data_IF_291510976650
#
_entry.id   IF_291510976650
#
_cell.length_a   1.000
_cell.length_b   1.000
_cell.length_c   1.000
_cell.angle_alpha   90.00
_cell.angle_beta   90.00
_cell.angle_gamma   90.00
#
_symmetry.space_group_name_H-M   'P 1'
#
loop_
_entity.id
_entity.type
_entity.pdbx_description
1 polymer ?
#
# COMPACT_ATOMS: atom_id res chain seq x y z
N UNK A 1 17.05 6.37 31.41
CA UNK A 1 16.85 6.42 30.13
C UNK A 1 16.75 6.02 29.17
N UNK A 2 15.80 6.12 27.90
CA UNK A 2 16.01 4.95 26.67
C UNK A 2 17.35 5.60 26.20
N UNK A 3 17.77 4.53 25.87
CA UNK A 3 19.50 3.76 25.17
C UNK A 3 18.93 4.56 23.80
N UNK A 4 19.60 5.10 23.44
CA UNK A 4 20.21 5.59 21.82
C UNK A 4 19.01 4.26 20.71
N UNK A 5 18.90 3.26 21.06
CA UNK A 5 18.46 2.32 19.82
C UNK A 5 17.39 2.20 20.55
N UNK A 6 16.59 2.16 21.27
CA UNK A 6 15.22 2.47 21.71
C UNK A 6 14.50 3.47 21.03
N UNK A 7 15.14 5.09 20.86
CA UNK A 7 14.85 5.77 20.51
C UNK A 7 14.37 6.00 18.70
N UNK A 8 15.68 4.69 18.01
CA UNK A 8 15.23 4.69 16.96
C UNK A 8 14.56 3.92 16.23
N UNK A 9 13.98 2.98 17.29
CA UNK A 9 12.75 1.90 17.40
C UNK A 9 12.02 2.36 16.88
N UNK A 10 11.46 3.60 17.80
CA UNK A 10 10.45 4.42 18.04
C UNK A 10 9.90 4.96 17.17
N UNK A 11 11.09 5.44 16.64
CA UNK A 11 10.86 6.25 15.77
C UNK A 11 10.33 5.61 14.23
N UNK A 12 11.14 4.59 13.92
CA UNK A 12 10.85 3.29 12.73
C UNK A 12 9.49 3.09 12.87
N UNK A 13 9.14 2.79 14.13
CA UNK A 13 7.40 1.71 14.29
C UNK A 13 6.40 3.55 14.15
N UNK A 14 6.91 4.34 14.62
CA UNK A 14 5.59 5.35 14.15
C UNK A 14 6.35 5.83 12.16
N UNK A 15 7.33 5.71 11.43
CA UNK A 15 7.26 5.80 10.30
C UNK A 15 6.47 4.69 9.75
N UNK A 16 6.93 3.95 9.84
CA UNK A 16 6.22 2.80 9.01
C UNK A 16 4.63 2.92 9.39
N UNK A 17 4.03 3.30 10.54
CA UNK A 17 3.18 2.96 11.05
C UNK A 17 2.39 4.40 9.51
N UNK A 18 3.07 5.72 9.79
CA UNK A 18 2.57 6.71 8.85
C UNK A 18 2.45 6.58 7.40
N UNK A 19 3.58 5.69 6.91
CA UNK A 19 3.63 5.43 5.43
C UNK A 19 2.51 4.29 5.04
N UNK A 20 2.11 3.74 6.11
CA UNK A 20 0.95 2.47 5.54
C UNK A 20 -0.57 3.41 6.07
N UNK A 21 -0.47 4.49 6.53
CA UNK A 21 -1.62 5.49 5.97
C UNK A 21 -1.65 6.00 5.08
N UNK A 22 -0.42 6.64 4.65
CA UNK A 22 -0.32 7.09 3.54
C UNK A 22 -1.05 6.81 2.18
N UNK A 23 -0.12 5.26 1.96
CA UNK A 23 0.02 4.13 1.07
C UNK A 23 -1.58 3.85 1.00
N UNK A 24 -2.81 3.64 2.30
CA UNK A 24 -3.61 3.69 2.29
C UNK A 24 -4.69 4.01 1.37
N UNK A 25 -4.47 5.62 1.86
CA UNK A 25 -5.19 7.09 1.54
C UNK A 25 -4.99 7.35 -0.10
N UNK A 26 -4.22 7.01 -0.59
CA UNK A 26 -3.13 7.07 -2.04
C UNK A 26 -3.94 6.10 -2.84
N UNK A 27 -3.86 4.70 -2.10
CA UNK A 27 -4.56 3.69 -3.11
C UNK A 27 -6.31 3.73 -3.12
N UNK A 28 -6.85 4.48 -2.17
CA UNK A 28 -8.05 4.55 -2.20
C UNK A 28 -8.42 6.19 -3.16
N UNK A 29 -7.48 6.79 -3.09
CA UNK A 29 -7.60 7.95 -4.23
C UNK A 29 -7.55 7.80 -5.52
N UNK A 30 -6.97 6.47 -5.68
CA UNK A 30 -6.63 5.69 -7.35
C UNK A 30 -7.87 5.12 -7.44
N UNK A 31 -8.59 3.92 -6.54
CA UNK A 31 -9.54 3.34 -6.94
C UNK A 31 -10.94 4.82 -7.14
N UNK A 32 -11.11 5.48 -6.14
CA UNK A 32 -11.59 6.36 -6.23
C UNK A 32 -12.06 7.53 -7.58
N UNK A 33 -11.06 7.89 -8.05
CA UNK A 33 -11.12 8.98 -8.99
C UNK A 33 -11.39 8.36 -10.26
N UNK A 34 -10.47 6.84 -10.56
CA UNK A 34 -10.75 6.02 -11.96
C UNK A 34 -12.45 6.04 -11.42
N UNK A 35 -13.12 5.53 -10.66
CA UNK A 35 -14.58 4.96 -10.20
C UNK A 35 -15.21 6.72 -10.57
N UNK A 36 -15.05 7.95 -10.70
CA UNK A 36 -15.18 8.77 -10.03
C UNK A 36 -15.26 9.14 -12.03
N UNK A 37 -14.13 8.91 -12.86
CA UNK A 37 -14.20 9.21 -14.17
C UNK A 37 -15.03 8.25 -14.71
N UNK A 38 -15.09 7.15 -14.56
CA UNK A 38 -15.95 5.72 -15.42
C UNK A 38 -16.88 6.42 -15.23
N UNK A 39 -17.56 7.11 -14.57
CA UNK A 39 -19.29 7.41 -13.94
C UNK A 39 -19.97 9.11 -14.30
N UNK A 40 -18.59 9.49 -14.33
CA UNK A 40 -19.04 10.99 -14.92
C UNK A 40 -19.47 11.12 -16.42
N UNK A 41 -20.19 12.10 -16.23
CA UNK A 41 -21.11 12.37 -17.91
C UNK A 41 -20.05 13.92 -18.11
N UNK A 42 -18.68 14.70 -17.79
CA UNK A 42 -18.13 15.71 -18.14
C UNK A 42 -17.73 15.22 -19.65
N UNK A 43 -17.47 15.86 -20.75
CA UNK A 43 -16.98 15.79 -21.75
C UNK A 43 -15.43 15.61 -20.93
N UNK A 44 -15.23 16.33 -20.49
CA UNK A 44 -13.45 15.74 -19.89
C UNK A 44 -13.39 14.57 -19.73
N UNK A 45 -13.90 14.05 -18.70
CA UNK A 45 -14.21 12.48 -18.52
C UNK A 45 -14.24 11.49 -19.57
N UNK A 46 -14.92 11.74 -20.59
CA UNK A 46 -15.07 11.23 -21.75
C UNK A 46 -14.03 11.14 -22.34
N UNK A 47 -13.21 12.27 -22.80
CA UNK A 47 -11.85 12.47 -23.23
C UNK A 47 -10.74 11.59 -23.14
N UNK A 48 -10.74 11.62 -21.31
CA UNK A 48 -9.24 11.18 -20.90
C UNK A 48 -9.94 9.99 -21.31
N UNK A 49 -10.97 9.20 -21.03
CA UNK A 49 -11.86 7.41 -21.64
C UNK A 49 -11.21 7.08 -22.66
N UNK A 50 -11.93 7.99 -23.74
CA UNK A 50 -11.10 7.75 -25.01
C UNK A 50 -9.95 7.50 -25.47
N UNK A 51 -9.08 8.62 -24.92
CA UNK A 51 -7.11 7.98 -25.20
C UNK A 51 -7.04 7.21 -24.29
N UNK A 52 -7.19 6.97 -23.17
CA UNK A 52 -6.67 6.65 -21.61
C UNK A 52 -7.00 5.74 -20.59
N UNK A 53 -8.00 5.17 -21.02
CA UNK A 53 -8.94 4.17 -19.98
C UNK A 53 -8.42 2.78 -19.68
N UNK A 54 -7.25 2.42 -20.87
CA UNK A 54 -6.60 1.18 -19.88
C UNK A 54 -5.77 1.22 -19.11
N UNK A 55 -5.18 2.64 -18.75
CA UNK A 55 -4.17 3.30 -17.96
C UNK A 55 -4.85 3.51 -16.37
N UNK A 56 -6.06 3.59 -16.38
CA UNK A 56 -7.09 4.37 -15.56
C UNK A 56 -7.66 3.04 -15.14
N UNK A 57 -7.58 1.77 -15.24
CA UNK A 57 -7.80 0.49 -14.91
C UNK A 57 -6.93 0.15 -14.61
N UNK A 58 -5.56 0.50 -14.56
CA UNK A 58 -4.35 -0.28 -13.93
C UNK A 58 -4.21 0.54 -13.02
N UNK A 59 -4.28 1.38 -13.30
CA UNK A 59 -3.94 2.45 -11.95
C UNK A 59 -4.51 1.70 -10.86
N UNK A 60 -6.15 2.14 -11.19
CA UNK A 60 -7.47 1.44 -10.56
C UNK A 60 -6.74 0.08 -9.39
N UNK A 61 -6.52 -0.64 -10.42
CA UNK A 61 -6.25 -2.49 -10.17
C UNK A 61 -4.85 -1.97 -9.17
N UNK A 62 -3.69 -1.61 -9.65
CA UNK A 62 -2.36 -1.35 -9.15
C UNK A 62 -2.96 -0.56 -7.35
N UNK A 63 -3.89 0.39 -7.10
CA UNK A 63 -4.48 1.14 -6.16
C UNK A 63 -5.24 -0.52 -5.17
N UNK A 64 -6.16 -1.07 -5.59
CA UNK A 64 -6.78 -2.50 -4.54
C UNK A 64 -6.11 -3.10 -4.67
N UNK A 65 -4.59 -3.62 -5.52
CA UNK A 65 -3.92 -4.59 -4.99
C UNK A 65 -3.06 -4.20 -3.54
N UNK A 66 -2.25 -2.66 -3.44
CA UNK A 66 -1.75 -1.88 -2.89
C UNK A 66 -2.85 -1.93 -1.35
N UNK A 67 -3.43 -2.25 -1.59
CA UNK A 67 -4.60 -2.35 -0.01
C UNK A 67 -4.63 -3.43 0.75
N UNK A 68 -4.79 -4.24 -0.40
CA UNK A 68 -4.97 -6.03 -0.07
C UNK A 68 -3.78 -6.47 0.10
N UNK A 69 -2.83 -6.11 -0.06
CA UNK A 69 -0.99 -6.30 0.40
C UNK A 69 -1.05 -5.14 1.95
N UNK A 70 -1.31 -3.97 1.90
CA UNK A 70 -1.74 -3.70 3.55
C UNK A 70 -1.98 -4.72 4.68
N UNK A 71 -3.37 -4.59 3.95
CA UNK A 71 -4.17 -5.59 4.60
C UNK A 71 -3.44 -7.06 5.26
N UNK A 72 -3.14 -8.06 4.09
CA UNK A 72 -2.14 -8.94 4.38
C UNK A 72 -0.91 -9.10 5.29
N UNK A 73 -0.14 -7.52 5.10
CA UNK A 73 0.92 -7.16 6.03
C UNK A 73 0.06 -7.53 7.33
N UNK A 74 -1.01 -6.26 8.16
CA UNK A 74 -1.59 -6.77 9.28
C UNK A 74 -1.82 -7.82 9.75
N UNK A 75 -2.51 -8.56 9.08
CA UNK A 75 -2.81 -10.02 9.29
C UNK A 75 -1.68 -10.97 9.44
N UNK A 76 -0.81 -10.75 8.96
CA UNK A 76 0.74 -11.44 8.91
C UNK A 76 1.49 -10.82 10.35
N UNK A 77 1.92 -9.84 10.92
CA UNK A 77 1.87 -8.63 11.75
C UNK A 77 1.10 -9.80 13.09
N UNK A 78 -0.35 -9.33 12.75
CA UNK A 78 -1.21 -9.75 13.81
C UNK A 78 -0.84 -11.61 14.63
N UNK A 79 -0.93 -12.13 13.31
CA UNK A 79 -0.26 -13.98 13.71
C UNK A 79 0.52 -13.80 14.18
N UNK A 80 1.99 -12.99 13.90
CA UNK A 80 3.03 -12.78 14.56
C UNK A 80 3.18 -12.97 15.52
N UNK A 81 2.63 -11.59 15.77
CA UNK A 81 2.44 -11.16 17.60
C UNK A 81 1.25 -12.02 18.21
N UNK A 82 0.43 -12.98 17.72
CA UNK A 82 -0.17 -13.71 18.64
C UNK A 82 0.56 -15.25 18.87
N UNK A 83 1.42 -15.71 17.76
CA UNK A 83 1.71 -16.74 17.92
C UNK A 83 3.01 -16.81 19.29
N UNK A 84 3.59 -15.22 19.18
CA UNK A 84 4.64 -15.06 20.01
C UNK A 84 4.47 -15.08 21.28
N UNK A 85 2.63 -14.57 21.58
CA UNK A 85 2.48 -14.50 23.07
C UNK A 85 1.27 -15.87 23.60
N UNK A 86 1.18 -16.83 22.44
CA UNK A 86 1.28 -18.17 23.05
C UNK A 86 1.97 -18.87 23.64
N UNK A 87 3.45 -18.75 23.58
CA UNK A 87 4.51 -19.54 23.52
C UNK A 87 4.74 -19.13 25.13
N UNK A 88 4.36 -19.86 25.91
CA UNK A 88 4.98 -19.88 27.62
C UNK A 88 6.18 -20.73 27.31
N UNK A 89 7.71 -19.70 27.98
CA UNK A 89 8.33 -20.64 28.09
C UNK A 89 9.68 -19.76 27.41
N UNK A 90 11.25 -20.40 27.98
CA UNK A 90 12.15 -19.23 27.98
C UNK A 90 13.23 -19.45 26.63
N UNK A 91 12.74 -20.13 25.78
CA UNK A 91 12.74 -20.17 24.26
C UNK A 91 11.75 -19.08 23.55
N UNK A 92 12.29 -18.00 24.38
CA UNK A 92 11.59 -17.02 23.73
C UNK A 92 12.37 -15.93 22.36
N UNK A 93 13.22 -16.65 21.96
CA UNK A 93 13.89 -16.65 20.83
C UNK A 93 13.32 -16.31 19.69
N UNK A 94 12.62 -15.06 19.35
CA UNK A 94 11.90 -14.85 18.63
C UNK A 94 11.85 -15.82 16.68
N UNK A 95 11.53 -16.56 16.53
CA UNK A 95 12.42 -17.54 15.94
C UNK A 95 11.96 -16.53 14.42
N UNK A 96 12.63 -16.21 14.07
CA UNK A 96 13.20 -15.91 12.37
C UNK A 96 12.55 -16.61 11.67
N UNK A 97 12.24 -17.98 11.48
CA UNK A 97 11.50 -18.77 10.74
C UNK A 97 10.18 -18.64 10.15
N UNK A 98 9.28 -18.08 11.16
CA UNK A 98 7.88 -18.09 10.63
C UNK A 98 7.36 -17.11 9.40
N UNK A 99 6.67 -17.95 8.47
CA UNK A 99 6.27 -17.50 7.07
C UNK A 99 6.06 -15.79 7.83
N UNK A 100 4.77 -15.95 8.13
CA UNK A 100 4.14 -14.12 8.68
C UNK A 100 5.28 -13.57 9.03
N UNK A 101 6.10 -13.71 10.03
CA UNK A 101 7.18 -12.57 9.71
C UNK A 101 7.82 -12.34 9.01
N UNK A 102 8.36 -13.10 8.03
CA UNK A 102 9.27 -13.29 7.02
C UNK A 102 8.38 -12.40 5.34
N UNK A 103 7.13 -12.66 5.29
CA UNK A 103 5.66 -11.85 4.65
C UNK A 103 5.80 -10.50 4.55
N UNK A 104 6.32 -9.98 6.43
CA UNK A 104 5.73 -8.03 6.65
C UNK A 104 6.73 -7.10 5.81
N UNK A 105 7.69 -7.57 5.60
CA UNK A 105 9.03 -6.65 5.05
C UNK A 105 8.49 -6.96 3.20
N UNK A 106 8.43 -7.99 2.51
CA UNK A 106 8.24 -7.82 1.14
C UNK A 106 6.78 -7.14 1.21
N UNK A 107 5.65 -7.72 1.91
CA UNK A 107 4.55 -7.08 2.03
C UNK A 107 4.47 -5.15 1.56
N UNK A 108 5.39 -4.73 3.17
CA UNK A 108 5.43 -3.42 2.90
C UNK A 108 5.92 -2.77 2.03
N UNK A 109 6.75 -3.36 1.11
CA UNK A 109 7.60 -3.03 0.17
C UNK A 109 6.78 -3.10 -1.34
N UNK A 110 6.03 -4.21 -1.44
CA UNK A 110 5.40 -3.90 -2.42
C UNK A 110 3.83 -3.58 -2.84
N UNK A 111 3.51 -2.90 -1.93
CA UNK A 111 2.32 -2.35 -1.37
C UNK A 111 2.81 -0.74 -1.97
N UNK A 112 3.98 -0.49 -1.47
CA UNK A 112 4.28 1.02 -1.67
C UNK A 112 4.90 1.25 -3.19
N UNK A 113 5.17 0.23 -3.95
CA UNK A 113 5.48 0.00 -4.97
C UNK A 113 4.50 0.37 -5.82
N UNK A 114 3.12 -0.68 -5.66
CA UNK A 114 2.24 -0.42 -6.60
C UNK A 114 1.43 0.66 -6.31
N UNK A 115 0.98 0.90 -4.66
CA UNK A 115 0.50 2.42 -5.19
C UNK A 115 1.18 3.23 -5.72
N UNK A 116 2.75 3.78 -5.42
CA UNK A 116 3.51 4.51 -6.58
C UNK A 116 3.22 4.38 -7.84
N UNK A 117 3.10 3.32 -8.65
CA UNK A 117 4.01 2.73 -9.90
C UNK A 117 1.48 2.91 -10.41
N UNK A 118 1.03 3.28 -9.60
CA UNK A 118 -0.50 4.09 -9.88
C UNK A 118 -0.59 5.12 -9.89
N UNK A 119 0.28 5.83 -9.04
CA UNK A 119 0.32 7.43 -9.47
C UNK A 119 0.50 7.51 -10.70
N UNK A 120 1.88 6.89 -11.04
CA UNK A 120 2.68 7.46 -12.41
C UNK A 120 1.75 6.99 -13.35
N UNK A 121 1.13 6.17 -13.46
CA UNK A 121 -0.29 5.65 -14.22
C UNK A 121 -1.17 6.93 -14.69
N UNK A 122 -1.33 7.42 -13.59
CA UNK A 122 -2.80 8.47 -13.42
C UNK A 122 -2.10 9.60 -14.63
N UNK A 123 -0.70 9.78 -13.46
CA UNK A 123 -0.24 11.24 -14.46
C UNK A 123 -0.10 10.87 -15.87
N UNK A 124 0.72 9.62 -16.14
CA UNK A 124 0.51 9.75 -17.89
C UNK A 124 -0.46 10.03 -18.22
N UNK A 125 -1.91 9.03 -17.86
CA UNK A 125 -3.01 9.13 -18.44
C UNK A 125 -3.46 10.61 -18.64
N UNK A 126 -3.55 11.46 -17.74
CA UNK A 126 -3.61 12.70 -17.86
C UNK A 126 -2.81 13.52 -18.71
N UNK A 127 -1.77 13.30 -18.42
CA UNK A 127 -0.29 14.11 -20.02
C UNK A 127 -1.05 13.79 -21.26
N UNK A 128 -1.24 12.02 -21.51
CA UNK A 128 -1.19 11.39 -22.76
C UNK A 128 -2.72 12.53 -23.43
N UNK A 129 -3.84 12.21 -22.68
CA UNK A 129 -4.49 12.89 -22.98
C UNK A 129 -5.15 14.42 -23.27
N UNK A 130 -4.32 15.46 -22.35
CA UNK A 130 -4.42 16.50 -22.97
C UNK A 130 -3.42 17.05 -24.27
N UNK A 131 -2.08 16.68 -24.32
CA UNK A 131 -1.39 16.55 -24.73
C UNK A 131 -1.45 15.54 -26.60
N UNK A 132 -2.52 14.90 -26.57
CA UNK A 132 -2.65 14.34 -27.77
C UNK A 132 -4.51 14.79 -28.11
#
# INVERSE_FOLDING_TARGET
>A
MATGREKRLKEKKIRTSKISDLVRYVSFGLVALTYSIFTSKADFAVLLLQNSKNLFLWASLLGALAILFDYFQYLSGYIAVNKSLAMTGDNIDYNKKWISKRLIKPLFIFKQILAFSGIVLICIAMYCATVA
#
